data_IF_464999151657
#
_entry.id   IF_464999151657
#
_cell.length_a   1.000
_cell.length_b   1.000
_cell.length_c   1.000
_cell.angle_alpha   90.00
_cell.angle_beta   90.00
_cell.angle_gamma   90.00
#
_symmetry.space_group_name_H-M   'P 1'
#
loop_
_entity.id
_entity.type
_entity.pdbx_description
1 polymer ?
#
# COMPACT_ATOMS: atom_id res chain seq x y z
N UNK A 1 -32.44 -25.41 18.47
CA UNK A 1 -32.36 -23.69 17.85
C UNK A 1 -31.43 -22.93 19.02
N UNK A 2 -31.07 -23.67 20.38
CA UNK A 2 -30.62 -22.17 20.96
C UNK A 2 -28.93 -22.33 20.50
N UNK A 3 -28.36 -23.57 20.05
CA UNK A 3 -27.54 -23.07 19.82
C UNK A 3 -26.70 -22.48 18.45
N UNK A 4 -28.17 -22.06 17.14
CA UNK A 4 -27.57 -21.16 16.37
C UNK A 4 -27.24 -19.31 17.13
N UNK A 5 -28.28 -19.80 18.20
CA UNK A 5 -28.22 -17.64 18.42
C UNK A 5 -26.81 -18.03 19.10
N UNK A 6 -26.36 -18.13 19.70
CA UNK A 6 -24.93 -18.24 20.15
C UNK A 6 -23.56 -17.77 19.24
N UNK A 7 -23.74 -18.08 18.20
CA UNK A 7 -22.54 -18.15 17.12
C UNK A 7 -23.11 -17.16 16.64
N UNK A 8 -24.03 -16.47 15.84
CA UNK A 8 -24.32 -15.21 15.22
C UNK A 8 -23.85 -13.91 16.40
N UNK A 9 -24.17 -14.08 18.02
CA UNK A 9 -23.80 -13.36 19.11
C UNK A 9 -22.67 -13.17 18.83
N UNK A 10 -21.33 -14.60 18.68
CA UNK A 10 -20.32 -14.35 18.85
C UNK A 10 -19.28 -13.51 17.66
N UNK A 11 -20.28 -13.47 16.30
CA UNK A 11 -19.59 -12.49 15.23
C UNK A 11 -19.87 -11.00 15.20
N UNK A 12 -20.53 -10.65 15.88
CA UNK A 12 -20.98 -9.37 16.25
C UNK A 12 -19.83 -8.74 17.22
N UNK A 13 -19.74 -9.64 17.98
CA UNK A 13 -18.67 -9.41 19.32
C UNK A 13 -16.70 -8.40 18.83
N UNK A 14 -17.13 -8.95 17.71
CA UNK A 14 -15.63 -8.96 16.93
C UNK A 14 -15.28 -7.23 16.48
N UNK A 15 -14.58 -6.81 17.38
CA UNK A 15 -14.75 -5.41 17.19
C UNK A 15 -14.08 -4.79 15.42
N UNK A 16 -14.74 -3.85 15.09
CA UNK A 16 -14.17 -3.77 13.60
C UNK A 16 -12.93 -3.32 13.68
N UNK A 17 -11.80 -3.30 14.53
CA UNK A 17 -10.51 -3.45 14.46
C UNK A 17 -9.67 -3.25 13.62
N UNK A 18 -9.78 -4.08 12.83
CA UNK A 18 -9.04 -4.29 11.48
C UNK A 18 -8.85 -3.44 10.13
N UNK A 19 -10.01 -2.36 10.17
CA UNK A 19 -10.20 -1.25 9.29
C UNK A 19 -9.69 0.19 9.48
N UNK A 20 -8.87 0.41 10.70
CA UNK A 20 -8.14 1.50 11.07
C UNK A 20 -6.89 1.14 10.37
N UNK A 21 -6.39 0.56 9.77
CA UNK A 21 -4.59 -0.16 9.18
C UNK A 21 -4.25 0.57 8.14
N UNK A 22 -5.84 1.51 6.77
CA UNK A 22 -5.77 1.96 5.83
C UNK A 22 -5.61 3.73 6.14
N UNK A 23 -5.76 4.28 7.49
CA UNK A 23 -5.21 5.49 7.41
C UNK A 23 -4.15 5.96 7.62
N UNK A 24 -3.27 5.47 6.72
CA UNK A 24 -1.80 6.66 6.84
C UNK A 24 -1.77 7.22 5.35
N UNK A 25 -2.47 8.45 5.61
CA UNK A 25 -2.37 9.41 4.32
C UNK A 25 -1.12 9.87 4.45
N UNK A 26 -0.19 9.08 3.60
CA UNK A 26 1.29 9.46 3.01
C UNK A 26 1.22 10.33 2.31
N UNK A 27 1.73 11.11 2.04
CA UNK A 27 2.69 12.02 1.21
C UNK A 27 1.80 11.73 -0.30
N UNK A 28 1.51 12.63 -1.28
CA UNK A 28 0.88 11.75 -2.39
C UNK A 28 1.78 11.48 -3.35
N UNK A 29 3.24 11.42 -2.89
CA UNK A 29 4.10 10.29 -3.71
C UNK A 29 4.28 9.37 -2.73
N UNK A 30 4.94 8.01 -3.42
CA UNK A 30 5.53 7.17 -2.66
C UNK A 30 7.08 7.67 -2.55
N UNK A 31 7.91 6.70 -1.38
CA UNK A 31 9.26 7.30 -1.36
C UNK A 31 10.29 7.13 -2.54
N UNK A 32 10.81 7.82 -3.07
CA UNK A 32 11.67 7.93 -4.07
C UNK A 32 12.87 6.34 -3.63
N UNK A 33 13.69 6.26 -4.62
CA UNK A 33 14.80 5.05 -4.27
C UNK A 33 16.22 5.79 -3.12
N UNK A 34 16.15 6.79 -3.23
CA UNK A 34 17.50 7.73 -2.86
C UNK A 34 16.73 8.30 -1.16
N UNK A 35 15.42 7.96 -0.64
CA UNK A 35 14.90 8.69 0.08
C UNK A 35 14.15 7.69 1.67
N UNK A 36 14.57 6.09 1.19
CA UNK A 36 13.81 4.60 1.47
C UNK A 36 13.72 5.27 3.24
N UNK A 37 14.98 6.36 3.99
CA UNK A 37 14.46 5.77 5.40
C UNK A 37 13.51 7.35 5.63
N UNK A 38 13.17 8.22 4.91
CA UNK A 38 12.45 9.05 4.86
C UNK A 38 10.98 9.14 4.99
N UNK A 39 10.48 7.77 5.06
CA UNK A 39 9.32 7.16 5.04
C UNK A 39 8.74 7.06 6.29
N UNK A 40 7.59 7.85 6.92
CA UNK A 40 6.52 7.68 8.44
C UNK A 40 6.02 6.49 7.97
N UNK A 41 6.01 5.38 7.88
CA UNK A 41 5.56 4.22 7.90
C UNK A 41 6.70 3.36 8.61
N UNK A 42 5.91 2.22 9.71
CA UNK A 42 6.98 1.45 10.15
C UNK A 42 7.77 0.73 9.37
N UNK A 43 9.00 0.15 9.82
CA UNK A 43 9.55 -0.67 8.67
C UNK A 43 8.93 -1.91 8.90
N UNK A 44 9.14 -2.04 7.36
CA UNK A 44 8.24 -3.53 7.71
C UNK A 44 6.78 -3.55 6.62
N UNK A 45 6.39 -2.41 6.82
CA UNK A 45 5.32 -1.71 5.74
C UNK A 45 4.77 -1.77 4.54
N UNK A 46 4.07 -2.21 4.08
CA UNK A 46 3.83 -2.13 2.58
C UNK A 46 4.06 -0.84 1.98
N UNK A 47 4.87 -0.70 0.88
CA UNK A 47 4.92 0.95 0.51
C UNK A 47 5.03 0.94 -1.35
N UNK A 48 4.75 1.44 -1.67
CA UNK A 48 5.31 1.72 -3.01
C UNK A 48 6.32 2.96 -3.53
N UNK A 49 7.62 2.34 -3.99
CA UNK A 49 8.47 2.68 -4.29
C UNK A 49 8.91 3.33 -5.61
N UNK A 50 9.23 4.10 -6.14
CA UNK A 50 8.47 5.06 -7.31
C UNK A 50 10.01 4.91 -8.29
N UNK A 51 10.65 4.44 -9.35
CA UNK A 51 11.68 4.47 -10.35
C UNK A 51 11.48 5.10 -11.46
N UNK A 52 12.17 5.92 -11.61
CA UNK A 52 12.21 6.96 -13.07
C UNK A 52 12.98 6.38 -14.00
N UNK A 53 13.96 5.74 -13.87
CA UNK A 53 14.35 4.85 -15.14
C UNK A 53 14.00 3.70 -15.27
N UNK A 54 14.33 3.02 -16.28
CA UNK A 54 14.52 1.37 -16.48
C UNK A 54 15.37 0.60 -15.86
N UNK A 55 16.27 1.23 -15.92
CA UNK A 55 17.64 0.84 -15.52
C UNK A 55 17.60 0.27 -13.65
N UNK A 56 17.13 1.38 -12.83
CA UNK A 56 17.00 1.27 -11.76
C UNK A 56 15.78 0.45 -11.06
N UNK A 57 14.70 0.02 -12.21
CA UNK A 57 14.11 -0.78 -11.97
C UNK A 57 13.67 -2.00 -12.13
N UNK A 58 14.47 -2.61 -13.09
CA UNK A 58 15.64 -4.10 -13.20
C UNK A 58 16.33 -4.14 -12.49
N UNK A 59 17.47 -3.27 -12.10
CA UNK A 59 18.31 -3.63 -10.97
C UNK A 59 17.47 -3.70 -9.65
N UNK A 60 16.50 -3.44 -9.25
CA UNK A 60 15.71 -3.32 -7.93
C UNK A 60 15.02 -5.01 -7.85
N UNK A 61 14.18 -4.61 -8.98
CA UNK A 61 13.40 -6.03 -9.19
C UNK A 61 13.87 -7.64 -9.11
N UNK A 62 15.00 -7.16 -9.67
CA UNK A 62 16.30 -8.36 -9.58
C UNK A 62 16.99 -8.74 -8.63
N UNK A 63 16.81 -8.01 -7.19
CA UNK A 63 17.58 -8.36 -5.92
C UNK A 63 16.48 -8.37 -5.48
N UNK A 64 15.34 -8.07 -5.50
CA UNK A 64 14.08 -8.48 -4.69
C UNK A 64 13.43 -9.61 -5.06
N UNK A 65 13.52 -10.26 -6.14
CA UNK A 65 12.61 -11.24 -6.90
C UNK A 65 11.50 -10.71 -6.74
N UNK A 66 11.20 -9.35 -7.38
CA UNK A 66 9.46 -9.11 -7.35
C UNK A 66 9.38 -8.72 -8.89
N UNK A 67 7.84 -8.89 -9.40
CA UNK A 67 7.70 -8.30 -10.90
C UNK A 67 7.32 -6.39 -10.30
N UNK A 68 7.51 -6.36 -11.74
CA UNK A 68 7.42 -4.71 -12.01
C UNK A 68 6.50 -3.94 -12.37
N UNK A 69 6.18 -3.24 -11.31
CA UNK A 69 4.24 -2.71 -11.73
C UNK A 69 4.60 -1.37 -12.47
N UNK A 70 4.07 -1.27 -13.77
CA UNK A 70 4.33 0.02 -14.74
C UNK A 70 3.18 0.57 -14.45
N UNK A 71 3.25 1.92 -14.49
CA UNK A 71 2.36 2.94 -14.37
C UNK A 71 2.86 4.10 -15.03
N UNK A 72 1.82 4.53 -16.09
CA UNK A 72 2.13 5.56 -16.96
C UNK A 72 1.04 6.78 -16.38
N UNK A 73 1.50 7.58 -16.46
CA UNK A 73 0.35 8.85 -15.62
C UNK A 73 1.19 10.77 -16.33
N UNK A 74 0.02 11.07 -16.81
CA UNK A 74 0.68 12.21 -16.84
C UNK A 74 -0.14 13.92 -16.00
N UNK A 75 0.56 15.13 -15.82
CA UNK A 75 0.35 15.81 -15.11
C UNK A 75 -1.56 16.11 -15.04
N UNK A 76 -2.31 16.27 -16.56
CA UNK A 76 -3.36 15.84 -16.67
C UNK A 76 -4.44 15.30 -16.51
N UNK A 77 -3.91 14.12 -16.13
CA UNK A 77 -4.63 12.94 -15.34
C UNK A 77 -5.74 12.87 -14.13
N UNK A 78 -5.27 14.56 -13.21
CA UNK A 78 -5.56 15.03 -12.32
C UNK A 78 -7.33 14.66 -12.00
N UNK A 79 -7.84 13.66 -10.91
CA UNK A 79 -8.99 13.26 -10.46
C UNK A 79 -9.05 11.52 -10.37
N UNK A 80 -7.79 11.24 -10.92
CA UNK A 80 -8.26 9.90 -11.74
C UNK A 80 -7.61 8.93 -10.58
N UNK A 81 -8.27 8.12 -9.43
CA UNK A 81 -7.59 7.33 -8.81
C UNK A 81 -6.47 7.09 -8.70
N UNK A 82 -5.40 6.83 -8.18
CA UNK A 82 -4.21 6.10 -8.29
C UNK A 82 -3.16 7.09 -8.88
N UNK A 83 -3.59 8.57 -9.34
CA UNK A 83 -2.60 9.54 -10.20
C UNK A 83 -2.59 10.64 -9.15
N UNK A 84 -1.41 10.96 -8.77
CA UNK A 84 -0.91 12.12 -7.99
C UNK A 84 -0.66 13.21 -8.55
#
# INVERSE_FOLDING_TARGET
MKIASALIILSILLPPSLSEAQRSGGSKGGVRPSEIGAGIQPIGAESIMWYTTWDTALTEAARSNRPIFFMAAAATCSGISGVF
#
